data_IF_247909518012
#
_entry.id   IF_247909518012
#
_cell.length_a   1.000
_cell.length_b   1.000
_cell.length_c   1.000
_cell.angle_alpha   90.00
_cell.angle_beta   90.00
_cell.angle_gamma   90.00
#
_symmetry.space_group_name_H-M   'P 1'
#
loop_
_entity.id
_entity.type
_entity.pdbx_description
1 polymer ?
#
# COMPACT_ATOMS: atom_id res chain seq x y z
N UNK A 1 14.97 41.99 9.63
CA UNK A 1 14.02 41.27 9.33
C UNK A 1 12.39 40.94 9.13
N UNK A 2 12.20 42.63 8.21
CA UNK A 2 10.91 42.96 8.15
C UNK A 2 10.60 43.34 6.78
N UNK A 3 11.22 43.80 5.49
CA UNK A 3 10.91 44.09 4.70
C UNK A 3 10.42 42.85 3.54
N UNK A 4 10.61 41.71 3.90
CA UNK A 4 10.14 40.45 3.06
C UNK A 4 8.12 40.14 3.49
N UNK A 5 7.91 40.34 5.07
CA UNK A 5 6.79 40.23 5.45
C UNK A 5 6.06 41.84 5.13
N UNK A 6 6.71 43.00 5.25
CA UNK A 6 6.01 43.90 4.21
C UNK A 6 5.64 43.50 2.68
N UNK A 7 6.44 43.36 2.39
CA UNK A 7 6.41 43.15 0.50
C UNK A 7 5.33 42.23 0.24
N UNK A 8 5.23 41.13 1.32
CA UNK A 8 4.15 39.79 1.18
C UNK A 8 2.93 40.17 1.81
N UNK A 9 2.63 41.20 2.64
CA UNK A 9 1.65 41.96 3.14
C UNK A 9 0.85 42.71 1.69
N UNK A 10 2.05 43.28 1.24
CA UNK A 10 1.47 44.60 0.38
C UNK A 10 1.15 43.70 -0.64
N UNK A 11 1.49 42.26 -0.91
CA UNK A 11 1.48 41.82 -2.53
C UNK A 11 -0.06 41.42 -2.13
N UNK A 12 -0.26 40.77 -0.99
CA UNK A 12 -1.28 39.68 -0.51
C UNK A 12 -2.53 40.88 -0.61
N UNK A 13 -2.22 42.33 0.22
CA UNK A 13 -3.65 43.35 0.06
C UNK A 13 -3.72 43.95 -1.51
N UNK A 14 -2.42 44.02 -2.15
CA UNK A 14 -2.78 44.16 -4.13
C UNK A 14 -3.65 43.22 -4.44
N UNK A 15 -3.25 41.80 -4.77
CA UNK A 15 -4.12 41.25 -4.90
C UNK A 15 -5.40 41.01 -4.29
N UNK A 16 -5.51 40.79 -2.91
CA UNK A 16 -6.72 41.00 -3.19
C UNK A 16 -7.64 42.19 -3.43
N UNK A 17 -7.37 43.18 -3.90
CA UNK A 17 -7.96 44.43 -3.97
C UNK A 17 -7.95 43.71 -5.79
N UNK A 18 -7.59 43.38 -6.19
CA UNK A 18 -7.54 42.89 -8.14
C UNK A 18 -8.03 41.77 -7.92
N UNK A 19 -8.39 40.74 -7.21
CA UNK A 19 -9.24 39.79 -7.46
C UNK A 19 -10.63 39.72 -7.03
N UNK A 20 -11.17 40.38 -5.71
CA UNK A 20 -11.77 40.37 -5.33
C UNK A 20 -12.16 42.26 -4.54
N UNK A 21 -12.60 42.93 -5.69
CA UNK A 21 -12.72 44.53 -4.80
C UNK A 21 -13.72 44.71 -3.79
N UNK A 22 -14.59 43.44 -4.02
CA UNK A 22 -15.89 43.92 -2.97
C UNK A 22 -15.72 43.52 -1.61
N UNK A 23 -14.44 43.01 -1.42
CA UNK A 23 -13.81 42.29 -0.38
C UNK A 23 -13.24 43.67 0.60
N UNK A 24 -12.53 44.33 -0.57
CA UNK A 24 -11.61 45.60 -0.12
C UNK A 24 -12.84 46.72 0.69
N UNK A 25 -13.88 46.80 0.33
CA UNK A 25 -15.07 47.43 1.00
C UNK A 25 -15.34 47.13 2.18
N UNK A 26 -15.27 45.86 2.47
CA UNK A 26 -16.08 45.46 4.06
C UNK A 26 -14.64 45.17 4.73
N UNK A 27 -13.45 45.23 4.04
CA UNK A 27 -11.96 45.34 5.34
C UNK A 27 -12.09 46.31 5.21
N UNK A 28 -11.77 47.54 4.71
CA UNK A 28 -11.57 48.65 5.12
C UNK A 28 -12.87 49.36 6.43
N UNK A 29 -14.17 48.98 6.03
CA UNK A 29 -15.07 49.23 7.21
C UNK A 29 -14.96 48.30 8.43
N UNK A 30 -13.83 47.62 8.66
CA UNK A 30 -13.67 46.67 9.38
C UNK A 30 -12.63 47.27 10.02
N UNK A 31 -11.53 47.64 9.51
CA UNK A 31 -10.12 47.94 10.24
C UNK A 31 -9.48 49.45 10.36
N UNK A 32 -10.64 50.27 10.96
CA UNK A 32 -10.87 51.56 11.65
C UNK A 32 -10.75 51.95 12.76
N UNK A 33 -10.39 50.47 13.62
CA UNK A 33 -10.99 50.26 15.34
C UNK A 33 -9.26 50.17 15.67
N UNK A 34 -8.69 50.70 15.93
CA UNK A 34 -7.53 50.21 17.11
C UNK A 34 -6.24 49.76 16.16
N UNK A 35 -5.70 51.01 15.99
CA UNK A 35 -4.44 51.69 15.73
C UNK A 35 -3.28 51.17 17.22
N UNK A 36 -2.39 50.99 17.49
CA UNK A 36 -1.46 51.01 18.62
C UNK A 36 -1.14 49.77 19.19
N UNK A 37 0.30 49.74 19.59
CA UNK A 37 1.30 49.07 20.49
C UNK A 37 2.13 47.86 20.04
N UNK A 38 2.91 47.68 19.43
CA UNK A 38 4.54 46.80 19.13
C UNK A 38 3.96 46.38 20.95
N UNK A 39 5.07 45.60 21.22
CA UNK A 39 5.92 44.59 22.41
C UNK A 39 6.01 42.96 22.60
N UNK A 40 7.35 42.39 22.21
CA UNK A 40 8.16 41.43 23.25
C UNK A 40 7.39 40.37 23.78
N UNK A 41 7.54 39.09 23.22
CA UNK A 41 8.77 38.76 23.60
C UNK A 41 8.48 37.44 24.76
N UNK A 42 9.16 36.08 24.30
CA UNK A 42 9.13 34.99 25.11
C UNK A 42 8.29 34.05 25.27
N UNK A 43 9.22 32.64 24.92
CA UNK A 43 8.11 31.59 25.37
C UNK A 43 8.43 30.89 26.40
N UNK A 44 7.96 30.15 27.46
CA UNK A 44 8.27 28.44 27.71
C UNK A 44 7.12 27.42 27.82
N UNK A 45 7.40 26.23 27.80
CA UNK A 45 6.88 24.91 27.55
C UNK A 45 6.43 23.86 29.13
N UNK A 46 5.99 22.93 28.55
CA UNK A 46 5.96 21.60 28.64
C UNK A 46 4.82 20.71 29.77
N UNK A 47 3.95 20.45 29.47
CA UNK A 47 3.18 18.80 30.40
C UNK A 47 2.53 19.20 31.72
N UNK A 48 2.15 17.64 31.85
CA UNK A 48 0.73 17.49 30.91
C UNK A 48 -0.52 17.32 31.82
N UNK A 49 -1.85 16.97 31.27
CA UNK A 49 -2.48 15.73 31.87
C UNK A 49 -3.91 15.89 31.13
N UNK A 50 -4.81 14.30 31.25
CA UNK A 50 -5.79 14.11 30.75
C UNK A 50 -7.45 14.87 31.57
N UNK A 51 -8.17 15.17 30.75
CA UNK A 51 -9.58 14.90 30.74
C UNK A 51 -10.52 15.20 29.86
N UNK A 52 -10.78 14.07 29.53
CA UNK A 52 -12.52 14.13 28.23
C UNK A 52 -13.68 14.00 29.55
N UNK A 53 -14.76 14.65 29.68
CA UNK A 53 -15.66 14.74 28.88
C UNK A 53 -16.56 15.55 28.40
N UNK A 54 -17.81 15.91 27.37
CA UNK A 54 -18.56 14.93 26.75
C UNK A 54 -19.88 15.37 26.39
N UNK A 55 -20.50 15.43 24.87
CA UNK A 55 -21.74 15.68 25.28
C UNK A 55 -22.27 17.34 24.65
N UNK A 56 -22.40 17.20 23.02
CA UNK A 56 -24.03 17.00 22.88
C UNK A 56 -25.06 18.50 23.05
N UNK A 57 -25.65 18.46 21.86
CA UNK A 57 -26.99 19.13 21.60
C UNK A 57 -27.23 20.57 21.22
N UNK A 58 -27.33 20.45 20.15
CA UNK A 58 -28.36 21.51 19.72
C UNK A 58 -29.69 21.09 19.83
N UNK A 59 -30.96 22.36 19.79
CA UNK A 59 -30.90 23.23 18.58
C UNK A 59 -31.97 24.30 19.14
N UNK A 60 -33.02 24.89 18.00
CA UNK A 60 -34.07 25.58 17.91
C UNK A 60 -34.62 27.29 17.93
N UNK A 61 -34.60 28.06 16.95
CA UNK A 61 -35.98 28.30 16.56
C UNK A 61 -35.98 30.02 17.05
N UNK A 62 -36.62 30.81 16.08
CA UNK A 62 -37.47 31.60 16.49
C UNK A 62 -37.08 33.48 16.14
N UNK A 63 -38.11 34.36 15.22
CA UNK A 63 -38.11 35.17 15.04
C UNK A 63 -38.08 36.40 14.39
N UNK A 64 -38.03 36.65 13.13
CA UNK A 64 -37.71 38.22 12.36
C UNK A 64 -38.73 39.19 13.46
N UNK A 65 -39.01 40.44 13.56
CA UNK A 65 -39.20 41.49 12.29
C UNK A 65 -38.75 42.95 11.73
N UNK A 66 -38.69 43.32 10.68
CA UNK A 66 -38.22 44.95 10.23
C UNK A 66 -38.85 46.04 11.11
N UNK A 67 -38.51 47.16 10.95
CA UNK A 67 -38.83 48.00 9.56
C UNK A 67 -37.63 49.73 9.38
N UNK A 68 -37.67 49.69 7.77
CA UNK A 68 -37.67 51.25 7.45
C UNK A 68 -36.36 51.60 7.37
N UNK A 69 -36.03 52.26 6.01
CA UNK A 69 -35.81 53.16 5.87
C UNK A 69 -35.51 53.22 4.23
N UNK A 70 -36.74 54.19 3.43
CA UNK A 70 -36.63 54.41 2.06
C UNK A 70 -35.91 55.59 1.54
N UNK A 71 -34.75 55.62 0.87
CA UNK A 71 -34.20 56.58 0.35
C UNK A 71 -33.83 56.34 -1.17
N UNK A 72 -34.24 56.33 -2.57
CA UNK A 72 -33.62 56.57 -3.84
C UNK A 72 -33.57 57.81 -4.06
N UNK A 73 -32.56 58.80 -4.28
CA UNK A 73 -32.44 59.14 -5.90
C UNK A 73 -31.19 58.73 -6.38
N UNK A 74 -31.15 58.17 -7.45
CA UNK A 74 -29.98 59.27 -8.88
C UNK A 74 -28.68 59.52 -8.52
N UNK A 75 -28.11 58.52 -9.70
CA UNK A 75 -27.17 59.38 -10.75
C UNK A 75 -26.53 58.02 -11.53
N UNK A 76 -26.29 58.30 -12.82
CA UNK A 76 -25.57 57.48 -13.70
C UNK A 76 -24.31 58.81 -14.30
N UNK A 77 -23.20 57.74 -13.95
CA UNK A 77 -21.97 58.23 -14.82
C UNK A 77 -21.49 57.31 -15.71
N UNK A 78 -21.68 57.99 -17.20
CA UNK A 78 -21.45 57.15 -18.29
C UNK A 78 -19.93 56.45 -18.06
N UNK A 79 -19.50 55.37 -18.80
CA UNK A 79 -18.09 54.86 -19.10
C UNK A 79 -17.09 55.28 -19.47
N UNK A 80 -16.46 56.44 -18.88
CA UNK A 80 -15.28 56.60 -19.21
C UNK A 80 -14.04 55.47 -19.90
N UNK A 81 -14.12 55.75 -20.95
CA UNK A 81 -13.49 54.33 -21.88
C UNK A 81 -12.02 54.10 -21.26
N UNK A 82 -11.76 53.25 -20.40
CA UNK A 82 -10.55 52.78 -20.32
C UNK A 82 -10.10 51.68 -21.10
N UNK A 83 -9.05 52.44 -21.95
CA UNK A 83 -8.46 51.74 -23.08
C UNK A 83 -7.78 50.64 -22.27
N UNK A 84 -7.87 49.69 -22.32
CA UNK A 84 -7.39 48.19 -21.67
C UNK A 84 -7.56 47.94 -23.53
N UNK A 85 -6.13 48.23 -24.25
CA UNK A 85 -6.01 47.79 -25.63
C UNK A 85 -4.31 47.92 -25.53
N UNK A 86 -3.73 46.34 -24.64
CA UNK A 86 -2.35 46.12 -24.79
C UNK A 86 -2.06 44.75 -24.32
N UNK A 87 -3.32 44.12 -23.20
CA UNK A 87 -2.53 42.83 -22.93
C UNK A 87 -3.82 41.94 -23.44
N UNK A 88 -4.28 41.74 -24.84
CA UNK A 88 -5.20 41.20 -24.77
C UNK A 88 -4.64 39.87 -25.60
N UNK A 89 -4.07 39.75 -26.94
CA UNK A 89 -2.94 38.38 -26.68
C UNK A 89 -2.53 37.67 -26.25
N UNK A 90 -1.76 38.30 -24.60
CA UNK A 90 -0.83 37.84 -23.87
C UNK A 90 -2.23 37.23 -22.89
N UNK A 91 -3.03 37.75 -22.88
CA UNK A 91 -4.15 37.23 -22.33
C UNK A 91 -5.05 36.18 -22.24
N UNK A 92 -4.94 35.68 -23.52
CA UNK A 92 -5.75 34.78 -24.27
C UNK A 92 -4.77 33.67 -24.56
N UNK A 93 -3.16 33.36 -24.79
CA UNK A 93 -2.59 32.66 -24.49
C UNK A 93 -2.65 32.13 -23.53
N UNK A 94 -2.57 33.03 -21.87
CA UNK A 94 -2.81 32.47 -20.66
C UNK A 94 -4.06 31.49 -20.40
N UNK A 95 -5.59 32.35 -21.08
CA UNK A 95 -6.52 31.56 -21.31
C UNK A 95 -6.49 29.99 -22.02
N UNK A 96 -5.99 30.09 -23.02
CA UNK A 96 -5.70 28.83 -23.61
C UNK A 96 -4.57 28.04 -23.05
N UNK A 97 -3.66 28.60 -22.56
CA UNK A 97 -2.65 27.60 -21.58
C UNK A 97 -3.77 26.95 -20.14
N UNK A 98 -4.44 27.85 -19.38
CA UNK A 98 -5.20 27.46 -18.74
C UNK A 98 -6.41 26.51 -19.25
N UNK A 99 -6.61 26.51 -20.16
CA UNK A 99 -7.65 25.19 -21.28
C UNK A 99 -6.91 24.03 -20.78
N UNK A 100 -5.75 24.10 -21.86
CA UNK A 100 -5.04 22.81 -22.01
C UNK A 100 -4.52 22.04 -20.66
N UNK A 101 -3.89 22.99 -19.37
CA UNK A 101 -3.85 22.51 -18.30
C UNK A 101 -5.16 21.28 -17.73
N UNK A 102 -6.23 22.03 -17.55
CA UNK A 102 -7.64 21.56 -17.21
C UNK A 102 -7.40 20.32 -18.04
N UNK A 103 -7.59 20.41 -18.98
CA UNK A 103 -7.78 19.00 -20.43
C UNK A 103 -6.97 18.10 -20.13
N UNK A 104 -5.66 18.59 -20.13
CA UNK A 104 -4.42 17.41 -19.58
C UNK A 104 -4.70 16.85 -17.99
N UNK A 105 -5.32 17.38 -16.82
CA UNK A 105 -5.38 17.24 -15.69
C UNK A 105 -6.78 15.95 -16.15
N UNK A 106 -7.41 17.02 -16.98
CA UNK A 106 -9.03 15.73 -16.66
C UNK A 106 -8.24 14.39 -17.16
N UNK A 107 -7.64 14.28 -18.49
CA UNK A 107 -7.11 13.43 -19.08
C UNK A 107 -6.29 12.20 -18.31
N UNK A 108 -5.17 12.81 -17.57
CA UNK A 108 -4.66 12.54 -16.46
C UNK A 108 -5.48 11.91 -15.42
N UNK A 109 -6.67 12.41 -14.50
CA UNK A 109 -7.17 11.97 -14.17
C UNK A 109 -8.16 10.57 -14.41
N UNK A 110 -8.49 10.59 -15.79
CA UNK A 110 -9.01 9.39 -16.27
C UNK A 110 -8.35 8.53 -16.36
N UNK A 111 -6.68 8.79 -16.93
CA UNK A 111 -5.72 7.29 -16.92
C UNK A 111 -5.69 7.28 -15.39
N UNK A 112 -5.59 7.48 -14.65
CA UNK A 112 -5.61 7.13 -12.94
C UNK A 112 -6.76 6.40 -13.49
N UNK A 113 -7.75 6.79 -13.21
CA UNK A 113 -9.15 5.81 -12.82
C UNK A 113 -8.76 4.23 -13.57
N UNK A 114 -8.57 4.41 -14.67
CA UNK A 114 -8.50 3.24 -15.99
C UNK A 114 -7.73 2.67 -14.96
N UNK A 115 -6.67 3.10 -15.20
CA UNK A 115 -5.17 2.19 -14.29
C UNK A 115 -5.41 1.64 -12.61
N UNK A 116 -6.19 2.48 -12.01
CA UNK A 116 -6.75 1.89 -10.79
C UNK A 116 -7.95 0.46 -10.65
N UNK A 117 -8.47 0.51 -12.05
CA UNK A 117 -9.58 -0.15 -12.42
C UNK A 117 -8.72 -1.52 -12.55
N UNK A 118 -7.77 -1.50 -13.77
CA UNK A 118 -7.41 -2.49 -14.21
C UNK A 118 -6.35 -3.20 -12.82
N UNK A 119 -5.80 -2.47 -11.85
CA UNK A 119 -5.22 -3.02 -10.61
C UNK A 119 -6.24 -4.09 -9.69
N UNK A 120 -7.34 -3.58 -9.81
CA UNK A 120 -8.13 -3.69 -8.90
C UNK A 120 -8.60 -5.21 -9.37
N UNK A 121 -9.07 -5.04 -10.74
CA UNK A 121 -9.39 -6.07 -11.42
C UNK A 121 -8.45 -7.47 -11.68
N UNK A 122 -6.81 -7.21 -11.40
CA UNK A 122 -5.93 -7.88 -12.02
C UNK A 122 -5.95 -8.47 -10.34
N UNK A 123 -5.88 -7.86 -9.29
CA UNK A 123 -5.86 -7.96 -7.99
C UNK A 123 -7.48 -9.43 -7.49
N UNK A 124 -8.36 -8.65 -8.16
CA UNK A 124 -9.24 -9.80 -7.60
C UNK A 124 -8.78 -11.30 -8.37
N UNK A 125 -8.35 -10.87 -9.85
CA UNK A 125 -8.45 -12.22 -10.44
C UNK A 125 -7.53 -13.56 -10.32
N UNK A 126 -6.50 -12.66 -9.13
CA UNK A 126 -5.44 -13.55 -8.47
C UNK A 126 -5.71 -13.78 -7.15
N UNK A 127 -6.80 -13.24 -6.80
CA UNK A 127 -7.40 -13.44 -5.30
C UNK A 127 -8.42 -14.67 -5.40
N UNK A 128 -9.11 -14.92 -6.82
CA UNK A 128 -9.65 -15.49 -7.15
C UNK A 128 -9.12 -16.95 -7.10
N UNK A 129 -8.14 -16.77 -8.29
CA UNK A 129 -6.88 -17.80 -8.18
C UNK A 129 -6.42 -18.62 -7.05
N UNK A 130 -6.04 -17.76 -6.31
CA UNK A 130 -5.64 -18.20 -4.87
C UNK A 130 -6.61 -18.97 -4.07
N UNK A 131 -7.68 -18.23 -4.30
CA UNK A 131 -9.06 -19.30 -3.04
C UNK A 131 -9.10 -20.47 -3.98
N UNK A 132 -9.67 -20.53 -5.21
CA UNK A 132 -9.51 -21.71 -6.36
C UNK A 132 -8.46 -22.71 -5.67
N UNK A 133 -7.39 -22.34 -5.46
CA UNK A 133 -5.61 -23.28 -5.42
C UNK A 133 -6.22 -23.63 -4.07
N UNK A 134 -6.57 -22.69 -2.68
CA UNK A 134 -7.02 -23.15 -1.28
C UNK A 134 -8.20 -24.04 -1.59
N UNK A 135 -8.97 -23.59 -2.31
CA UNK A 135 -10.57 -25.31 -2.13
C UNK A 135 -9.98 -25.91 -2.47
N UNK A 136 -9.02 -26.13 -3.94
CA UNK A 136 -8.33 -27.10 -4.01
C UNK A 136 -7.51 -28.20 -3.28
N UNK A 137 -6.45 -27.52 -2.51
CA UNK A 137 -5.59 -28.24 -1.81
C UNK A 137 -6.37 -28.49 -0.43
N UNK A 138 -7.90 -27.60 -0.24
CA UNK A 138 -8.53 -28.50 1.28
C UNK A 138 -9.35 -29.47 0.85
N UNK A 139 -9.38 -29.37 -0.58
CA UNK A 139 -10.67 -30.76 -1.19
C UNK A 139 -9.63 -31.98 -1.30
N UNK A 140 -8.79 -31.87 -1.73
CA UNK A 140 -7.16 -32.68 -1.74
C UNK A 140 -7.30 -33.06 -0.56
N UNK A 141 -6.69 -32.36 0.36
CA UNK A 141 -6.44 -32.63 1.69
C UNK A 141 -7.85 -33.30 2.69
N UNK A 142 -9.31 -33.16 2.07
CA UNK A 142 -10.28 -34.06 2.65
C UNK A 142 -10.22 -35.45 2.04
N UNK A 143 -10.41 -35.52 0.80
CA UNK A 143 -9.83 -36.63 -0.02
C UNK A 143 -8.60 -37.89 0.66
N UNK A 144 -7.79 -36.88 0.67
CA UNK A 144 -6.40 -37.92 1.53
C UNK A 144 -6.48 -37.92 2.58
N UNK A 145 -7.19 -37.04 3.73
CA UNK A 145 -7.47 -37.46 5.09
C UNK A 145 -8.63 -38.58 4.87
N UNK A 146 -8.94 -38.98 3.82
CA UNK A 146 -10.18 -39.77 3.72
C UNK A 146 -9.78 -41.13 3.81
N UNK A 147 -8.23 -40.71 2.08
CA UNK A 147 -7.92 -41.76 1.91
C UNK A 147 -6.20 -42.53 2.44
N UNK A 148 -6.32 -42.87 3.80
CA UNK A 148 -4.86 -44.01 4.12
C UNK A 148 -3.37 -42.80 3.20
N UNK A 149 -2.96 -41.81 3.21
CA UNK A 149 -1.88 -41.79 2.74
C UNK A 149 -0.42 -41.86 3.57
N UNK A 150 -0.82 -41.35 4.42
CA UNK A 150 0.32 -41.60 5.32
C UNK A 150 0.93 -43.54 5.59
N UNK A 151 0.07 -44.57 5.41
CA UNK A 151 0.46 -46.15 5.70
C UNK A 151 1.11 -46.41 4.80
N UNK A 152 1.31 -46.32 3.11
CA UNK A 152 2.42 -47.02 2.04
C UNK A 152 3.38 -46.64 1.91
N UNK A 153 3.44 -45.27 1.95
CA UNK A 153 4.81 -44.40 1.90
C UNK A 153 5.57 -44.88 3.13
N UNK A 154 4.70 -44.25 4.01
CA UNK A 154 5.63 -44.09 5.64
C UNK A 154 6.49 -45.66 5.94
N UNK A 155 5.63 -47.00 5.58
CA UNK A 155 5.97 -48.01 5.21
C UNK A 155 7.18 -48.58 4.57
N UNK A 156 7.17 -47.52 3.27
CA UNK A 156 8.02 -48.17 2.61
C UNK A 156 9.71 -47.41 2.76
N UNK A 157 9.11 -46.24 3.70
CA UNK A 157 10.46 -45.60 4.16
C UNK A 157 10.86 -46.55 5.33
N UNK A 158 10.59 -47.09 5.87
CA UNK A 158 10.40 -47.72 7.28
C UNK A 158 11.17 -48.97 7.03
N UNK A 159 10.69 -49.70 5.74
CA UNK A 159 11.22 -50.85 5.31
C UNK A 159 12.74 -50.74 4.76
N UNK A 160 13.10 -49.42 3.98
CA UNK A 160 14.11 -49.48 3.43
C UNK A 160 14.87 -48.82 4.71
N UNK A 161 14.37 -47.95 5.71
CA UNK A 161 15.49 -47.83 6.71
C UNK A 161 15.60 -48.93 7.48
N UNK A 162 14.82 -50.09 7.53
CA UNK A 162 15.22 -51.21 8.25
C UNK A 162 16.83 -52.33 7.38
N UNK A 163 16.80 -51.70 6.43
CA UNK A 163 17.96 -52.42 5.62
C UNK A 163 19.24 -51.76 5.63
N UNK A 164 19.23 -50.56 6.20
CA UNK A 164 20.30 -49.90 6.99
C UNK A 164 20.34 -49.95 8.17
N UNK A 165 21.85 -50.12 8.87
CA UNK A 165 21.72 -50.56 10.42
C UNK A 165 21.66 -48.85 11.43
N UNK A 166 20.55 -48.83 11.21
CA UNK A 166 19.90 -47.70 12.02
C UNK A 166 18.90 -48.36 13.23
N UNK A 167 18.83 -47.95 14.42
CA UNK A 167 17.95 -47.65 15.56
C UNK A 167 16.66 -47.18 15.45
N UNK A 168 16.05 -47.92 15.84
CA UNK A 168 14.38 -47.71 15.66
C UNK A 168 13.94 -46.44 15.99
N UNK A 169 14.37 -45.57 17.18
CA UNK A 169 13.99 -44.64 17.43
C UNK A 169 14.56 -43.08 16.33
N UNK A 170 15.78 -43.48 15.46
CA UNK A 170 15.77 -42.46 14.45
C UNK A 170 15.02 -42.77 13.14
N UNK A 171 14.49 -44.10 13.22
CA UNK A 171 13.52 -44.24 12.24
C UNK A 171 12.10 -43.64 12.55
N UNK A 172 11.89 -43.87 14.08
CA UNK A 172 9.96 -42.89 14.56
C UNK A 172 10.64 -41.72 13.75
N UNK A 173 11.84 -41.14 14.53
CA UNK A 173 12.04 -39.89 13.98
C UNK A 173 11.75 -39.67 12.95
N UNK A 174 12.72 -40.06 11.30
CA UNK A 174 12.13 -39.54 10.05
C UNK A 174 10.50 -40.02 9.46
N UNK A 175 9.67 -40.31 10.26
CA UNK A 175 8.62 -41.10 10.25
C UNK A 175 8.00 -39.99 10.59
N UNK A 176 8.20 -39.48 11.98
CA UNK A 176 7.33 -38.34 12.86
C UNK A 176 7.41 -36.61 12.05
N UNK A 177 8.80 -36.73 11.54
CA UNK A 177 9.03 -35.43 10.34
C UNK A 177 8.50 -35.53 9.29
N UNK A 178 7.41 -36.47 8.89
CA UNK A 178 6.69 -36.81 7.63
C UNK A 178 7.59 -37.59 6.67
N UNK A 179 9.03 -37.64 6.22
CA UNK A 179 9.81 -37.97 5.40
C UNK A 179 9.04 -39.01 4.83
N UNK A 180 9.24 -39.10 3.52
CA UNK A 180 8.93 -40.12 2.36
C UNK A 180 10.20 -40.87 2.04
N UNK A 181 10.25 -41.46 1.63
CA UNK A 181 11.53 -42.48 0.99
C UNK A 181 11.92 -41.85 -0.05
N UNK A 182 10.80 -41.36 -1.04
CA UNK A 182 11.35 -40.13 -2.28
C UNK A 182 12.19 -39.13 -1.69
N UNK A 183 11.42 -38.32 -0.83
CA UNK A 183 12.22 -37.16 -0.36
C UNK A 183 13.57 -37.38 0.16
N UNK A 184 13.84 -38.33 1.06
CA UNK A 184 14.81 -39.06 1.73
C UNK A 184 15.50 -39.23 0.49
N UNK A 185 15.45 -39.67 -0.38
CA UNK A 185 16.47 -40.64 -1.36
C UNK A 185 16.97 -39.62 -2.46
N UNK A 186 15.93 -38.65 -2.89
CA UNK A 186 16.25 -37.40 -4.34
C UNK A 186 16.49 -36.24 -3.63
N UNK A 187 16.12 -35.88 -2.75
CA UNK A 187 16.13 -34.08 -1.95
C UNK A 187 16.45 -33.95 -1.03
N UNK A 188 16.66 -34.64 0.37
CA UNK A 188 17.37 -34.45 1.35
C UNK A 188 18.43 -34.15 1.41
N UNK A 189 19.20 -33.29 2.02
CA UNK A 189 20.20 -32.86 2.31
C UNK A 189 20.69 -33.25 3.96
N UNK A 190 22.49 -33.22 4.05
CA UNK A 190 22.69 -33.59 4.68
C UNK A 190 22.41 -32.79 6.24
N UNK A 191 22.21 -31.50 5.98
CA UNK A 191 21.53 -30.39 7.44
C UNK A 191 20.20 -30.87 7.66
N UNK A 192 19.06 -31.46 6.82
CA UNK A 192 17.65 -31.69 7.16
C UNK A 192 17.21 -32.70 7.59
N UNK A 193 18.67 -34.06 7.68
CA UNK A 193 18.46 -35.19 9.02
C UNK A 193 19.06 -34.27 10.31
N UNK A 194 20.11 -33.55 10.16
CA UNK A 194 20.21 -32.78 11.76
C UNK A 194 19.60 -32.08 12.03
N UNK A 195 18.16 -31.24 11.60
CA UNK A 195 17.23 -30.80 11.62
C UNK A 195 16.46 -32.00 12.42
N UNK A 196 15.83 -32.85 11.89
CA UNK A 196 15.54 -33.87 12.73
C UNK A 196 15.79 -34.28 13.76
N UNK A 197 17.19 -33.69 14.17
CA UNK A 197 17.40 -34.22 15.59
C UNK A 197 18.89 -35.65 15.58
N UNK A 198 18.73 -35.67 13.97
CA UNK A 198 19.76 -37.46 13.63
C UNK A 198 21.07 -36.79 13.27
N UNK A 199 22.27 -37.20 14.71
CA UNK A 199 23.10 -36.63 14.67
C UNK A 199 24.39 -38.06 14.74
N UNK A 200 25.50 -37.86 14.81
CA UNK A 200 26.74 -38.66 14.85
C UNK A 200 26.19 -39.68 13.91
N UNK A 201 27.10 -40.82 14.58
CA UNK A 201 27.28 -42.32 13.53
C UNK A 201 25.19 -42.35 13.01
N UNK A 202 24.38 -42.42 13.36
CA UNK A 202 22.86 -42.59 12.71
C UNK A 202 22.76 -41.66 11.36
N UNK A 203 23.08 -40.48 11.51
CA UNK A 203 23.48 -39.80 10.57
C UNK A 203 24.06 -40.18 9.48
N UNK A 204 25.65 -40.00 9.64
CA UNK A 204 26.54 -41.12 9.03
C UNK A 204 26.37 -42.25 8.07
N UNK A 205 25.50 -42.80 8.89
CA UNK A 205 24.75 -44.31 8.13
C UNK A 205 23.72 -43.96 7.23
N UNK A 206 22.63 -43.44 7.34
CA UNK A 206 21.91 -42.51 6.39
C UNK A 206 22.31 -41.97 5.14
N UNK A 207 23.13 -40.64 6.03
CA UNK A 207 23.59 -40.13 4.37
C UNK A 207 24.57 -41.09 3.36
N UNK A 208 25.31 -41.68 4.28
CA UNK A 208 25.97 -43.18 3.32
C UNK A 208 25.42 -43.75 2.27
N UNK A 209 24.15 -44.46 2.84
CA UNK A 209 23.21 -45.17 2.21
C UNK A 209 22.31 -44.19 1.11
N UNK A 210 22.05 -42.99 1.62
CA UNK A 210 21.56 -41.95 0.65
C UNK A 210 22.08 -41.50 -0.95
N UNK A 211 24.02 -41.42 -0.59
CA UNK A 211 24.89 -40.95 -1.36
C UNK A 211 25.03 -42.02 -2.39
N UNK A 212 25.21 -43.63 -1.60
CA UNK A 212 25.35 -44.74 -2.48
C UNK A 212 23.97 -45.12 -3.63
N UNK A 213 23.15 -45.08 -3.07
CA UNK A 213 21.83 -44.65 -3.61
C UNK A 213 21.87 -43.58 -4.87
N UNK A 214 21.96 -43.00 -5.02
CA UNK A 214 22.40 -41.55 -5.51
C UNK A 214 23.42 -42.01 -6.87
N UNK A 215 24.68 -42.55 -6.08
CA UNK A 215 25.37 -43.29 -7.39
C UNK A 215 24.65 -43.89 -8.00
N UNK A 216 24.19 -44.77 -7.57
CA UNK A 216 24.03 -45.94 -8.44
C UNK A 216 23.38 -46.14 -9.46
N UNK A 217 21.69 -44.66 -9.18
CA UNK A 217 20.99 -43.71 -9.60
C UNK A 217 21.51 -43.43 -11.30
N UNK A 218 22.40 -42.62 -10.78
CA UNK A 218 23.82 -41.79 -11.76
C UNK A 218 24.17 -42.88 -12.61
N UNK A 219 24.69 -44.08 -12.34
CA UNK A 219 25.23 -44.90 -13.01
C UNK A 219 24.73 -45.95 -14.02
N UNK A 220 23.42 -46.24 -13.47
CA UNK A 220 22.63 -46.90 -14.58
C UNK A 220 22.13 -46.00 -15.70
N UNK A 221 22.04 -44.30 -15.45
CA UNK A 221 21.99 -43.67 -16.42
C UNK A 221 22.75 -43.26 -17.53
N UNK A 222 24.31 -43.49 -16.65
CA UNK A 222 24.94 -43.50 -17.86
C UNK A 222 25.61 -44.60 -19.03
N UNK A 223 24.95 -45.78 -18.38
CA UNK A 223 25.40 -47.17 -19.27
C UNK A 223 24.30 -47.28 -20.46
N UNK A 224 23.04 -46.86 -19.93
CA UNK A 224 22.05 -46.97 -20.98
C UNK A 224 22.13 -45.78 -21.89
N UNK A 225 23.39 -45.00 -21.99
CA UNK A 225 23.73 -43.73 -23.43
C UNK A 225 25.03 -44.29 -23.66
N UNK A 226 25.54 -45.30 -23.62
CA UNK A 226 26.92 -45.70 -24.28
C UNK A 226 26.46 -46.67 -25.62
N UNK A 227 25.45 -47.53 -25.05
CA UNK A 227 25.28 -48.87 -25.91
C UNK A 227 24.33 -48.53 -27.12
N UNK A 228 23.87 -46.98 -27.16
CA UNK A 228 23.79 -46.23 -28.68
C UNK A 228 24.96 -46.32 -30.01
N UNK A 229 26.29 -46.35 -29.59
CA UNK A 229 26.85 -45.77 -30.46
C UNK A 229 27.55 -47.18 -30.95
N UNK A 230 27.42 -48.48 -31.24
CA UNK A 230 28.32 -49.82 -31.44
C UNK A 230 26.91 -49.94 -33.34
#
# INVERSE_FOLDING_TARGET
>A
MFALDNLLRQAVQDAITVLLPELKLHLQSSFESEDNTSEELFADPDTPVALVPDQLVAPAYTQQPDPANDVLPRANPKPADFKLNTNWPLSENLRDLRLETRRLLNHLSEKETEYQELLRNSLWRKQQQIDALRKESVNEDVELASQKSSRPEKKALARWLKTVPVDQDTINKLLSHEFTLDCLLRMAAKDDLMYCGIRGGMLCRIWAAVTAYRKTQLSTHNEDSEDTLL
#
